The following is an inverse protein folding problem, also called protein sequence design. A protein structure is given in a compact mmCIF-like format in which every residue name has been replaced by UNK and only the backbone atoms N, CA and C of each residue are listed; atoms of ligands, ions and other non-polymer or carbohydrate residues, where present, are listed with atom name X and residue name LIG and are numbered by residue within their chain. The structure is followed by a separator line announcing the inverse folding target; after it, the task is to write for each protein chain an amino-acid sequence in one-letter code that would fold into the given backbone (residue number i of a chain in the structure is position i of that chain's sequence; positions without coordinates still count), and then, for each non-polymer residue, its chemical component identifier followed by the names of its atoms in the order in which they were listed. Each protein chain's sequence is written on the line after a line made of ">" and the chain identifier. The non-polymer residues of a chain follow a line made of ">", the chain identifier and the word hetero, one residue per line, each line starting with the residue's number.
data_IF_749397906103
#
_entry.id   IF_749397906103
#
_cell.length_a   1.000
_cell.length_b   1.000
_cell.length_c   1.000
_cell.angle_alpha   90.00
_cell.angle_beta   90.00
_cell.angle_gamma   90.00
#
_symmetry.space_group_name_H-M   'P 1'
#
loop_
_entity.id
_entity.type
_entity.pdbx_description
1 polymer ?
#
# COMPACT_ATOMS: atom_id res chain seq x y z
N UNK A 1 22.78 0.83 -42.60
CA UNK A 1 22.14 1.44 -41.66
C UNK A 1 22.06 0.38 -40.52
N UNK A 2 22.32 0.75 -39.55
CA UNK A 2 23.18 0.47 -38.37
C UNK A 2 21.98 0.65 -37.37
N UNK A 3 21.00 -0.90 -37.19
CA UNK A 3 19.75 -0.29 -36.20
C UNK A 3 20.45 -0.89 -34.84
N UNK A 4 20.64 0.35 -33.86
CA UNK A 4 20.43 0.09 -32.42
C UNK A 4 19.62 -0.44 -31.78
N UNK A 5 19.94 -1.74 -31.18
CA UNK A 5 18.94 -2.22 -30.37
C UNK A 5 18.88 -1.33 -29.06
N UNK A 6 17.78 -0.56 -28.46
CA UNK A 6 17.77 0.08 -27.45
C UNK A 6 17.44 -1.08 -26.18
N UNK A 7 18.62 -1.25 -25.39
CA UNK A 7 18.28 -2.02 -24.03
C UNK A 7 17.57 -1.69 -23.37
N UNK A 8 16.49 -2.55 -23.12
CA UNK A 8 15.16 -1.73 -22.26
C UNK A 8 15.95 -2.41 -20.39
N UNK A 9 16.45 -1.15 -19.73
CA UNK A 9 16.35 -1.42 -18.35
C UNK A 9 15.41 -1.42 -17.45
N UNK A 10 15.16 -2.67 -17.02
CA UNK A 10 13.76 -2.72 -16.55
C UNK A 10 14.08 -3.89 -15.26
N UNK A 11 15.67 -4.30 -15.15
CA UNK A 11 15.35 -5.75 -13.81
C UNK A 11 15.80 -4.11 -12.22
N UNK A 12 15.99 -3.13 -12.80
CA UNK A 12 16.88 -2.76 -11.31
C UNK A 12 15.37 -2.57 -9.69
N UNK A 13 14.38 -1.38 -10.72
CA UNK A 13 12.98 -1.07 -9.97
C UNK A 13 12.32 -1.96 -9.42
N UNK A 14 12.37 -3.24 -10.24
CA UNK A 14 11.35 -4.19 -9.74
C UNK A 14 12.50 -5.32 -8.29
N UNK A 15 13.57 -5.17 -8.22
CA UNK A 15 14.07 -5.44 -7.13
C UNK A 15 14.01 -4.40 -5.97
N UNK A 16 14.26 -3.37 -6.08
CA UNK A 16 14.13 -2.61 -5.33
C UNK A 16 12.65 -2.62 -4.39
N UNK A 17 11.86 -2.32 -5.27
CA UNK A 17 10.31 -2.54 -4.74
C UNK A 17 9.88 -3.59 -3.94
N UNK A 18 10.34 -5.02 -4.63
CA UNK A 18 10.03 -6.15 -3.45
C UNK A 18 11.17 -6.07 -2.24
N UNK A 19 12.11 -5.19 -2.29
CA UNK A 19 13.24 -5.67 -1.12
C UNK A 19 12.17 -4.15 -0.43
N UNK A 20 11.15 -3.56 -0.75
CA UNK A 20 10.38 -2.65 0.13
C UNK A 20 9.57 -3.38 0.74
N UNK A 21 9.29 -3.70 -0.32
CA UNK A 21 7.52 -4.84 -0.09
C UNK A 21 7.91 -5.53 1.39
N UNK A 22 9.18 -6.72 1.30
CA UNK A 22 9.56 -7.56 2.19
C UNK A 22 9.73 -6.42 3.65
N UNK A 23 10.47 -5.37 3.41
CA UNK A 23 10.76 -4.37 4.67
C UNK A 23 9.72 -4.05 5.22
N UNK A 24 8.40 -3.75 4.82
CA UNK A 24 7.28 -3.14 4.87
C UNK A 24 6.77 -4.54 6.10
N UNK A 25 6.33 -5.68 5.37
CA UNK A 25 6.34 -7.06 5.84
C UNK A 25 6.44 -7.11 7.21
N UNK A 26 7.88 -7.22 7.75
CA UNK A 26 8.42 -7.31 8.68
C UNK A 26 8.38 -5.86 9.84
N UNK A 27 7.57 -4.86 9.50
CA UNK A 27 7.01 -4.25 10.22
C UNK A 27 6.05 -4.42 11.00
N UNK A 28 5.19 -5.13 10.57
CA UNK A 28 3.66 -5.80 10.66
C UNK A 28 4.13 -6.59 11.87
N UNK A 29 3.46 -6.49 13.38
CA UNK A 29 3.75 -7.20 14.20
C UNK A 29 2.34 -7.93 14.69
N UNK A 30 1.21 -7.60 14.71
CA UNK A 30 0.02 -7.58 15.04
C UNK A 30 -0.97 -8.26 13.20
N UNK A 31 -2.33 -9.06 14.01
CA UNK A 31 -2.57 -9.65 12.52
C UNK A 31 -3.69 -8.46 11.72
N UNK A 32 -3.73 -7.26 12.90
CA UNK A 32 -4.38 -6.11 12.00
C UNK A 32 -3.04 -5.39 11.11
N UNK A 33 -1.90 -5.31 11.63
CA UNK A 33 -0.99 -4.77 11.18
C UNK A 33 -0.64 -5.65 9.33
N UNK A 34 -0.99 -6.49 9.83
CA UNK A 34 -0.53 -7.63 8.73
C UNK A 34 -1.41 -7.51 7.59
N UNK A 35 -2.78 -7.40 7.73
CA UNK A 35 -3.81 -6.87 6.98
C UNK A 35 -3.71 -5.92 6.22
N UNK A 36 -3.06 -4.90 7.16
CA UNK A 36 -2.94 -3.51 6.78
C UNK A 36 -2.09 -3.22 5.10
N UNK A 37 -0.55 -3.90 5.96
CA UNK A 37 0.81 -4.08 5.17
C UNK A 37 0.68 -4.71 3.94
N UNK A 38 -0.61 -5.97 3.75
CA UNK A 38 -0.53 -7.01 3.08
C UNK A 38 -1.62 -6.08 1.59
N UNK A 39 -2.79 -5.33 2.55
CA UNK A 39 -3.36 -4.66 1.42
C UNK A 39 -2.68 -3.45 0.47
N UNK A 40 -1.72 -2.67 1.14
CA UNK A 40 -0.47 -1.88 0.81
C UNK A 40 0.17 -2.18 -0.55
N UNK A 41 0.48 -3.68 -0.35
CA UNK A 41 1.00 -4.58 -1.08
C UNK A 41 0.87 -4.76 -2.07
N UNK A 42 -0.27 -5.32 -1.95
CA UNK A 42 -1.31 -5.84 -3.04
C UNK A 42 -1.72 -4.52 -4.03
N UNK A 43 -1.88 -3.41 -3.45
CA UNK A 43 -2.16 -2.40 -4.11
C UNK A 43 -0.74 -1.57 -4.32
N UNK A 44 0.09 -2.07 -5.60
CA UNK A 44 1.62 -2.20 -5.85
C UNK A 44 1.56 -0.66 -6.81
N UNK A 45 0.68 0.10 -7.23
CA UNK A 45 0.55 1.75 -7.46
C UNK A 45 1.05 2.57 -6.70
N UNK A 46 0.48 2.88 -5.49
CA UNK A 46 0.92 3.72 -4.70
C UNK A 46 2.19 3.10 -4.28
N UNK A 47 3.22 2.05 -3.79
CA UNK A 47 4.52 1.98 -3.73
C UNK A 47 5.72 2.27 -5.07
N UNK A 48 5.02 2.17 -5.76
CA UNK A 48 5.42 2.53 -6.77
C UNK A 48 5.80 3.90 -7.28
N UNK A 49 5.08 4.84 -6.74
CA UNK A 49 5.37 6.12 -6.85
C UNK A 49 6.88 6.72 -5.63
N UNK A 50 7.73 7.44 -6.46
CA UNK A 50 8.83 7.71 -5.85
C UNK A 50 9.14 8.65 -4.31
N UNK A 51 8.33 9.19 -4.40
CA UNK A 51 7.70 10.24 -3.46
C UNK A 51 7.38 9.34 -2.19
N UNK A 52 6.34 8.15 -2.43
CA UNK A 52 5.89 7.05 -1.28
C UNK A 52 6.75 6.33 -0.92
N UNK A 53 7.87 5.69 -1.89
CA UNK A 53 8.99 4.88 -1.67
C UNK A 53 9.83 6.05 -0.40
N UNK A 54 10.49 6.66 -0.92
CA UNK A 54 10.92 8.54 -0.05
C UNK A 54 9.91 8.26 1.58
N UNK A 55 8.96 8.84 1.14
CA UNK A 55 8.47 9.07 2.85
C UNK A 55 8.34 8.02 3.50
N UNK A 56 8.61 6.31 2.84
CA UNK A 56 8.44 5.27 3.95
C UNK A 56 10.00 5.08 4.24
N UNK A 57 10.75 5.33 3.83
CA UNK A 57 12.17 5.58 4.64
C UNK A 57 12.18 6.74 5.79
N UNK A 58 12.54 6.30 6.47
CA UNK A 58 12.74 7.20 7.68
C UNK A 58 14.20 7.02 8.22
N UNK A 59 15.38 7.71 8.36
CA UNK A 59 16.61 7.45 8.78
C UNK A 59 16.39 7.95 10.31
N UNK A 60 17.25 6.85 10.92
CA UNK A 60 17.15 6.74 12.54
C UNK A 60 18.62 6.76 13.03
N UNK A 61 18.75 6.92 14.13
CA UNK A 61 20.44 6.70 14.81
C UNK A 61 20.45 5.00 14.61
N UNK A 62 19.81 3.93 14.14
CA UNK A 62 20.06 2.57 14.07
C UNK A 62 20.06 2.69 12.52
N UNK A 63 20.10 3.59 11.75
CA UNK A 63 20.10 2.86 10.32
C UNK A 63 18.29 3.56 9.55
N UNK A 64 18.06 3.34 8.53
CA UNK A 64 17.41 3.73 7.96
C UNK A 64 16.35 2.66 8.18
N UNK A 65 14.80 2.48 8.52
CA UNK A 65 13.96 2.03 8.66
C UNK A 65 12.34 2.20 7.80
N UNK A 66 11.89 1.35 7.10
CA UNK A 66 10.93 1.46 6.92
C UNK A 66 9.56 1.47 8.10
N UNK A 67 8.50 2.71 7.64
CA UNK A 67 7.42 3.68 8.76
C UNK A 67 6.00 3.96 7.94
N UNK A 68 5.11 3.19 8.13
CA UNK A 68 3.58 3.52 7.31
C UNK A 68 3.51 5.03 8.11
N UNK A 69 3.24 5.42 9.40
CA UNK A 69 3.28 6.58 10.39
C UNK A 69 3.97 7.71 9.04
N UNK A 70 5.06 7.58 8.72
CA UNK A 70 5.58 8.84 7.98
C UNK A 70 4.98 9.25 6.69
N UNK A 71 3.93 8.55 6.58
CA UNK A 71 2.65 8.48 5.21
C UNK A 71 1.91 9.34 5.96
N UNK A 72 1.51 9.52 7.06
CA UNK A 72 0.26 10.05 7.80
C UNK A 72 0.57 11.65 8.47
N UNK A 73 0.46 12.37 7.28
CA UNK A 73 0.61 13.51 7.37
C UNK A 73 1.25 14.13 6.19
N UNK A 74 1.86 13.39 5.34
CA UNK A 74 2.61 13.45 4.02
C UNK A 74 1.59 13.75 2.70
N UNK A 75 0.41 12.67 3.29
CA UNK A 75 -0.10 12.28 1.73
C UNK A 75 -0.37 13.03 0.64
N UNK A 76 -1.23 14.30 1.17
CA UNK A 76 -1.09 15.78 0.28
C UNK A 76 -0.22 15.84 -0.87
N UNK A 77 1.21 15.58 -0.19
CA UNK A 77 2.61 15.83 -0.91
C UNK A 77 3.19 14.63 -1.82
N UNK A 78 2.31 13.22 -1.77
CA UNK A 78 3.07 12.35 -2.59
C UNK A 78 2.39 11.99 -4.15
N UNK A 79 1.77 12.72 -4.45
CA UNK A 79 1.63 12.90 -5.60
C UNK A 79 0.34 11.63 -6.06
N UNK A 80 -0.49 11.11 -4.92
CA UNK A 80 -1.42 10.40 -4.91
C UNK A 80 -2.41 11.02 -5.63
N UNK A 81 -3.54 10.07 -7.03
CA UNK A 81 -4.52 10.21 -7.10
C UNK A 81 -5.85 10.54 -6.09
N UNK A 82 -7.12 11.22 -5.89
CA UNK A 82 -8.33 10.73 -5.36
C UNK A 82 -8.47 9.42 -4.71
N UNK A 83 -8.57 8.29 -5.96
CA UNK A 83 -8.44 6.88 -5.37
C UNK A 83 -7.18 6.29 -4.93
N UNK A 84 -6.12 6.42 -4.90
CA UNK A 84 -5.06 6.00 -4.44
C UNK A 84 -5.12 6.70 -2.63
N UNK A 85 -5.57 8.07 -2.73
CA UNK A 85 -5.46 8.63 -1.01
C UNK A 85 -6.63 7.92 -0.28
N UNK A 86 -7.86 7.88 -0.73
CA UNK A 86 -8.96 7.09 -0.14
C UNK A 86 -8.37 5.88 0.23
N UNK A 87 -7.65 5.14 -0.53
CA UNK A 87 -7.46 3.61 -0.22
C UNK A 87 -6.21 3.79 0.94
N UNK A 88 -5.24 4.53 0.75
CA UNK A 88 -4.27 4.85 1.64
C UNK A 88 -4.61 5.36 3.09
N UNK A 89 -5.68 6.38 3.14
CA UNK A 89 -6.76 6.31 4.20
C UNK A 89 -7.14 5.85 5.06
N UNK A 90 -7.74 4.56 4.05
CA UNK A 90 -8.39 3.57 4.96
C UNK A 90 -7.73 2.49 5.49
N UNK A 91 -6.45 2.06 4.40
CA UNK A 91 -5.40 0.96 4.89
C UNK A 91 -4.72 1.34 6.07
N UNK A 92 -4.29 3.12 6.20
CA UNK A 92 -3.48 3.88 7.38
C UNK A 92 -4.31 3.61 9.18
N UNK A 93 -5.88 3.62 8.54
CA UNK A 93 -6.65 3.13 9.23
C UNK A 93 -6.97 2.40 10.35
N UNK A 94 -6.88 1.19 9.10
CA UNK A 94 -6.72 0.00 9.69
C UNK A 94 -5.42 -0.04 10.40
N UNK A 95 -4.15 0.30 10.40
CA UNK A 95 -3.03 -0.30 10.76
C UNK A 95 -3.04 0.56 12.19
N UNK A 96 -4.37 1.27 12.64
CA UNK A 96 -4.44 2.23 13.54
C UNK A 96 -3.71 3.78 13.54
N UNK A 97 -3.47 4.50 12.42
CA UNK A 97 -2.57 5.49 12.19
C UNK A 97 -4.65 6.74 11.32
N UNK A 98 -4.42 7.60 12.34
CA UNK A 98 -5.24 8.44 11.79
C UNK A 98 -6.67 7.61 12.16
N UNK A 99 -7.51 8.64 11.54
CA UNK A 99 -8.98 7.88 11.55
C UNK A 99 -9.57 8.47 10.22
N UNK A 100 -10.63 7.11 9.56
CA UNK A 100 -10.29 7.64 7.82
C UNK A 100 -11.90 7.10 8.34
N UNK A 101 -12.93 7.89 7.70
CA UNK A 101 -14.53 7.41 7.30
C UNK A 101 -14.81 5.83 6.53
N UNK A 102 -15.59 4.55 7.04
CA UNK A 102 -15.29 4.36 6.22
C UNK A 102 -16.47 4.43 4.80
N UNK A 103 -16.71 5.55 4.79
CA UNK A 103 -18.03 6.36 3.64
C UNK A 103 -16.52 6.93 2.48
N UNK A 104 -15.66 6.57 2.78
CA UNK A 104 -14.64 6.49 1.97
C UNK A 104 -13.94 5.42 0.86
N UNK A 105 -14.96 4.18 1.23
CA UNK A 105 -15.45 3.37 0.66
C UNK A 105 -16.19 3.16 -0.90
N UNK A 106 -16.54 4.49 -0.88
CA UNK A 106 -17.45 4.76 -1.87
C UNK A 106 -16.59 5.86 -3.26
N UNK A 107 -15.27 6.16 -2.87
CA UNK A 107 -14.33 6.66 -3.48
C UNK A 107 -13.47 5.39 -4.40
N UNK A 108 -13.67 4.50 -3.92
CA UNK A 108 -12.84 3.59 -4.34
C UNK A 108 -13.09 2.82 -5.93
N UNK A 109 -11.94 2.60 -6.82
CA UNK A 109 -12.25 1.70 -7.80
C UNK A 109 -12.72 0.49 -7.87
N UNK A 110 -12.94 -0.26 -9.17
CA UNK A 110 -13.21 -1.63 -9.28
C UNK A 110 -11.63 -2.77 -8.69
N UNK A 111 -10.40 -2.25 -8.56
CA UNK A 111 -9.23 -2.20 -8.58
C UNK A 111 -9.02 -2.54 -6.61
N UNK A 112 -9.04 -1.33 -6.24
CA UNK A 112 -9.30 -1.34 -4.95
C UNK A 112 -10.17 -1.43 -4.00
N UNK A 113 -10.87 -1.39 -4.53
CA UNK A 113 -12.17 -2.11 -3.66
C UNK A 113 -11.99 -3.66 -3.08
N UNK A 114 -11.87 -4.79 -3.97
CA UNK A 114 -11.37 -6.01 -3.81
C UNK A 114 -10.18 -6.26 -3.07
N UNK A 115 -9.27 -5.31 -2.99
CA UNK A 115 -7.94 -5.51 -2.05
C UNK A 115 -8.64 -5.41 -0.61
N UNK A 116 -9.18 -4.00 -0.44
CA UNK A 116 -9.70 -3.33 0.51
C UNK A 116 -10.46 -4.66 1.54
N UNK A 117 -11.76 -4.96 1.01
CA UNK A 117 -12.63 -6.02 1.30
C UNK A 117 -12.11 -7.13 1.83
N UNK A 118 -10.88 -7.57 0.60
CA UNK A 118 -10.11 -9.29 1.81
C UNK A 118 -9.17 -8.66 2.51
N UNK A 119 -8.55 -7.01 2.67
CA UNK A 119 -7.95 -6.95 3.67
C UNK A 119 -9.09 -6.92 5.24
N UNK A 120 -10.30 -6.44 5.30
CA UNK A 120 -11.06 -6.56 6.18
C UNK A 120 -11.31 -8.00 6.51
N UNK A 121 -11.40 -8.64 5.81
CA UNK A 121 -11.57 -10.26 5.83
C UNK A 121 -10.62 -10.85 6.63
N UNK A 122 -9.17 -10.56 6.35
CA UNK A 122 -7.95 -11.00 6.89
C UNK A 122 -8.34 -10.51 8.26
N UNK A 123 -8.82 -8.86 8.68
CA UNK A 123 -8.56 -8.17 10.03
C UNK A 123 -9.26 -9.08 11.05
N UNK A 124 -10.46 -9.42 9.92
CA UNK A 124 -11.50 -10.13 11.18
C UNK A 124 -11.08 -11.56 11.51
N UNK A 125 -9.45 -12.07 11.10
CA UNK A 125 -9.44 -13.71 11.21
C UNK A 125 -10.26 -14.46 10.32
N UNK A 126 -11.35 -14.31 9.04
CA UNK A 126 -11.69 -15.10 7.84
C UNK A 126 -10.71 -14.82 6.83
N UNK A 127 -10.76 -16.30 6.46
CA UNK A 127 -9.76 -16.54 4.91
C UNK A 127 -11.07 -16.07 4.11
N UNK A 128 -12.45 -16.44 4.11
CA UNK A 128 -13.46 -16.71 3.14
C UNK A 128 -14.95 -16.55 3.58
N UNK A 129 -15.29 -15.24 2.37
CA UNK A 129 -16.22 -14.98 2.97
C UNK A 129 -17.38 -15.31 1.51
N UNK A 130 -18.81 -16.08 2.38
CA UNK A 130 -20.10 -16.18 0.87
C UNK A 130 -20.47 -15.04 0.89
N UNK A 131 -20.41 -14.32 0.30
CA UNK A 131 -21.66 -12.68 -0.30
C UNK A 131 -22.28 -13.17 -1.52
N UNK A 132 -23.81 -13.15 -0.54
CA UNK A 132 -24.90 -13.16 -1.61
C UNK A 132 -25.21 -11.79 -2.21
N UNK A 133 -25.41 -11.79 -3.62
CA UNK A 133 -26.08 -10.65 -4.41
C UNK A 133 -27.28 -10.85 -4.39
N UNK A 134 -27.96 -9.47 -4.06
CA UNK A 134 -29.22 -9.54 -4.33
C UNK A 134 -29.21 -8.95 -5.49
N UNK A 135 -30.00 -9.32 -6.98
CA UNK A 135 -30.81 -8.61 -7.59
C UNK A 135 -31.55 -7.80 -7.11
#
# INVERSE_FOLDING_TARGET
>A
MTITETQTETPEVTDELSRLCKQLARTAKSSRDKAAVQALVEERTILELPAVQRALIVDTSRGAKVSLESLSGRQYGLGLDAQQLSFLGLVLSMFGIGITTLAAVQDLDDRRLPILLRAILRLSGNETIAVGTRL
#
